data_IF_842489450187
#
_entry.id   IF_842489450187
#
_cell.length_a   1.000
_cell.length_b   1.000
_cell.length_c   1.000
_cell.angle_alpha   90.00
_cell.angle_beta   90.00
_cell.angle_gamma   90.00
#
_symmetry.space_group_name_H-M   'P 1'
#
loop_
_entity.id
_entity.type
_entity.pdbx_description
1 polymer ?
#
# COMPACT_ATOMS: atom_id res chain seq x y z
N UNK A 1 -15.67 1.84 4.56
CA UNK A 1 -15.59 1.90 3.44
C UNK A 1 -15.19 3.36 2.86
N UNK A 2 -14.51 3.25 1.90
CA UNK A 2 -14.15 4.72 1.46
C UNK A 2 -14.72 4.79 0.15
N UNK A 3 -14.69 6.34 -0.47
CA UNK A 3 -15.01 6.04 -2.21
C UNK A 3 -13.60 6.46 -2.66
N UNK A 4 -13.28 6.32 -3.62
CA UNK A 4 -12.09 5.97 -4.54
C UNK A 4 -10.88 7.54 -4.32
N UNK A 5 -11.31 8.23 -4.12
CA UNK A 5 -10.69 9.57 -3.69
C UNK A 5 -10.24 9.71 -2.19
N UNK A 6 -11.00 8.98 -1.29
CA UNK A 6 -10.79 9.05 -0.17
C UNK A 6 -9.92 7.94 0.30
N UNK A 7 -9.94 6.91 -0.51
CA UNK A 7 -9.19 5.99 -0.41
C UNK A 7 -7.52 6.09 -0.89
N UNK A 8 -7.30 7.27 -1.68
CA UNK A 8 -5.97 7.23 -2.28
C UNK A 8 -5.86 8.26 -1.59
N UNK A 9 -6.35 9.30 -0.58
CA UNK A 9 -5.94 10.29 0.21
C UNK A 9 -5.65 9.27 1.57
N UNK A 10 -5.80 8.64 1.94
CA UNK A 10 -5.54 7.60 3.15
C UNK A 10 -4.56 6.81 2.89
N UNK A 11 -4.02 6.25 1.44
CA UNK A 11 -2.93 5.45 1.25
C UNK A 11 -2.20 6.52 0.95
N UNK A 12 -2.14 7.57 1.50
CA UNK A 12 -0.46 8.62 1.07
C UNK A 12 -0.54 9.60 -0.45
N UNK A 13 -1.60 10.32 -0.32
CA UNK A 13 -2.32 11.01 -1.20
C UNK A 13 -2.16 10.58 -2.87
N UNK A 14 -2.08 9.21 -2.71
CA UNK A 14 -1.73 8.06 -4.25
C UNK A 14 -3.13 8.94 -5.04
N UNK A 15 -2.94 8.81 -6.47
CA UNK A 15 -3.92 9.33 -7.35
C UNK A 15 -4.71 8.22 -7.48
N UNK A 16 -6.33 8.19 -8.59
CA UNK A 16 -7.07 7.66 -8.53
C UNK A 16 -6.39 6.35 -9.14
N UNK A 17 -6.08 6.40 -10.53
CA UNK A 17 -5.56 5.14 -11.32
C UNK A 17 -4.68 4.26 -10.25
N UNK A 18 -3.92 4.73 -9.53
CA UNK A 18 -2.91 3.71 -8.71
C UNK A 18 -3.77 3.16 -7.67
N UNK A 19 -4.88 3.82 -7.02
CA UNK A 19 -5.80 3.28 -6.57
C UNK A 19 -6.74 1.77 -7.10
N UNK A 20 -7.22 1.88 -8.64
CA UNK A 20 -7.85 1.05 -9.04
C UNK A 20 -7.05 0.25 -10.13
N UNK A 21 -5.65 0.42 -9.96
CA UNK A 21 -4.42 -0.74 -10.06
C UNK A 21 -4.21 -1.64 -9.06
N UNK A 22 -4.39 -1.01 -7.58
CA UNK A 22 -4.20 -2.04 -6.27
C UNK A 22 -5.41 -2.83 -6.37
N UNK A 23 -6.50 -2.15 -6.81
CA UNK A 23 -7.45 -3.21 -6.63
C UNK A 23 -7.90 -4.23 -7.56
N UNK A 24 -7.35 -3.63 -9.06
CA UNK A 24 -7.35 -4.78 -9.97
C UNK A 24 -5.85 -6.45 -9.88
N UNK A 25 -4.80 -5.71 -8.94
CA UNK A 25 -3.96 -6.70 -8.68
C UNK A 25 -4.62 -7.43 -6.90
N UNK A 26 -5.22 -6.73 -6.72
CA UNK A 26 -6.12 -7.72 -5.66
C UNK A 26 -5.32 -7.14 -4.15
N UNK A 27 -4.46 -6.20 -4.32
CA UNK A 27 -4.19 -5.56 -2.93
C UNK A 27 -5.29 -4.58 -1.97
N UNK A 28 -6.09 -4.29 -2.63
CA UNK A 28 -6.99 -3.59 -2.18
C UNK A 28 -8.58 -3.94 -2.49
N UNK A 29 -9.56 -4.67 -1.13
CA UNK A 29 -10.59 -5.10 -1.62
C UNK A 29 -11.89 -3.87 -1.63
N UNK A 30 -12.60 -3.98 -2.79
CA UNK A 30 -13.74 -3.14 -2.75
C UNK A 30 -15.22 -3.43 -3.34
N UNK A 31 -15.63 -2.68 -3.01
CA UNK A 31 -17.42 -3.53 -3.02
C UNK A 31 -18.52 -2.41 -3.88
N UNK A 32 -18.92 -2.24 -4.71
CA UNK A 32 -19.92 -1.90 -5.62
C UNK A 32 -21.27 -1.60 -4.90
N UNK A 33 -21.23 -0.39 -4.14
CA UNK A 33 -22.86 0.05 -3.56
C UNK A 33 -23.35 1.24 -4.34
N UNK A 34 -24.65 1.03 -4.86
CA UNK A 34 -25.05 1.89 -5.39
C UNK A 34 -24.89 2.55 -6.79
N UNK A 35 -23.93 1.62 -7.16
CA UNK A 35 -23.22 1.84 -8.91
C UNK A 35 -22.07 2.59 -8.50
N UNK A 36 -21.66 3.12 -6.93
CA UNK A 36 -20.19 3.84 -6.97
C UNK A 36 -19.48 2.53 -6.37
N UNK A 37 -18.40 3.14 -7.03
CA UNK A 37 -16.53 1.66 -6.14
C UNK A 37 -16.92 1.96 -4.64
N UNK A 38 -16.78 1.21 -3.68
CA UNK A 38 -16.29 1.70 -2.82
C UNK A 38 -15.33 0.55 -1.94
N UNK A 39 -13.80 1.03 -1.44
CA UNK A 39 -12.89 0.55 -1.28
C UNK A 39 -13.17 0.04 0.24
N UNK A 40 -13.00 -1.26 0.78
CA UNK A 40 -12.97 -1.40 2.09
C UNK A 40 -11.14 -1.08 3.05
N UNK A 41 -11.89 0.06 3.84
CA UNK A 41 -10.71 0.67 5.04
C UNK A 41 -9.77 -0.23 5.34
N UNK A 42 -10.36 -1.23 5.78
CA UNK A 42 -9.75 -2.76 6.78
C UNK A 42 -8.79 -2.90 5.78
N UNK A 43 -8.68 -2.88 4.64
CA UNK A 43 -8.09 -3.39 3.48
C UNK A 43 -6.76 -2.61 3.27
N UNK A 44 -7.61 -1.36 3.33
CA UNK A 44 -6.48 -0.24 3.13
C UNK A 44 -5.26 -0.24 3.73
N UNK A 45 -5.84 -0.54 5.45
CA UNK A 45 -4.97 -0.58 6.37
C UNK A 45 -4.02 -1.33 6.73
N UNK A 46 -4.51 -2.46 6.39
CA UNK A 46 -4.06 -4.12 5.97
C UNK A 46 -2.68 -3.83 4.86
N UNK A 47 -2.83 -2.98 4.16
CA UNK A 47 -2.06 -2.36 2.77
C UNK A 47 -1.00 -1.94 3.30
N UNK A 48 -1.68 -0.55 4.35
CA UNK A 48 -0.30 -0.04 4.59
C UNK A 48 0.69 -0.60 5.38
N UNK A 49 0.33 -1.29 6.28
CA UNK A 49 1.04 -2.05 7.35
C UNK A 49 1.85 -3.15 6.56
N UNK A 50 1.49 -3.69 5.64
CA UNK A 50 2.39 -4.50 4.21
C UNK A 50 3.56 -3.61 4.01
N UNK A 51 3.27 -2.30 3.56
CA UNK A 51 4.82 -1.92 2.71
C UNK A 51 5.09 -1.31 4.12
N UNK A 52 4.78 -0.59 5.36
CA UNK A 52 5.89 -0.70 6.18
C UNK A 52 6.60 -1.73 6.62
N UNK A 53 6.45 -2.55 6.48
CA UNK A 53 6.96 -4.34 6.84
C UNK A 53 8.28 -4.46 5.97
N UNK A 54 7.69 -3.87 4.46
CA UNK A 54 8.56 -4.43 3.59
C UNK A 54 9.37 -2.98 3.34
N UNK A 55 9.34 -1.95 3.53
CA UNK A 55 10.43 -1.01 3.74
C UNK A 55 11.38 -1.35 4.82
N UNK A 56 10.50 -1.74 6.29
CA UNK A 56 11.58 -1.54 7.22
C UNK A 56 12.51 -3.23 6.95
N UNK A 57 11.98 -4.20 6.24
CA UNK A 57 12.81 -5.13 5.84
C UNK A 57 13.67 -5.03 4.66
N UNK A 58 13.63 -4.01 3.40
CA UNK A 58 14.67 -3.83 2.98
C UNK A 58 15.76 -2.73 3.38
N UNK A 59 15.31 -1.94 4.22
CA UNK A 59 16.10 -1.02 5.16
C UNK A 59 17.15 -2.14 5.76
N UNK A 60 16.60 -3.11 6.51
CA UNK A 60 17.98 -4.26 7.06
C UNK A 60 18.59 -5.07 6.41
N UNK A 61 17.89 -5.15 4.87
CA UNK A 61 19.26 -5.74 4.25
C UNK A 61 20.13 -4.94 3.67
N UNK A 62 19.94 -3.05 3.73
CA UNK A 62 20.97 -2.73 3.36
C UNK A 62 22.04 -2.10 4.25
N UNK A 63 21.69 -1.89 5.20
CA UNK A 63 22.82 -2.24 6.46
C UNK A 63 23.34 -3.37 6.59
N UNK A 64 22.83 -4.30 6.13
CA UNK A 64 23.83 -5.87 6.01
C UNK A 64 24.98 -6.05 5.18
N UNK A 65 24.29 -5.00 3.25
CA UNK A 65 25.46 -5.05 2.85
C UNK A 65 26.82 -3.73 2.86
N UNK A 66 26.18 -2.85 3.48
CA UNK A 66 27.16 -1.89 3.86
C UNK A 66 28.10 -2.08 5.01
N UNK A 67 27.80 -3.12 6.12
CA UNK A 67 28.66 -3.69 7.18
C UNK A 67 29.71 -4.62 6.09
N UNK A 68 29.28 -5.64 5.52
CA UNK A 68 30.34 -6.13 4.26
C UNK A 68 31.18 -6.04 3.50
N UNK A 69 31.24 -4.11 3.08
CA UNK A 69 32.11 -4.06 2.02
C UNK A 69 32.92 -3.02 3.25
N UNK A 70 32.44 -2.66 4.31
CA UNK A 70 33.72 -2.05 5.14
C UNK A 70 34.57 -2.92 6.18
N UNK A 71 34.41 -4.16 5.98
CA UNK A 71 35.44 -4.96 6.79
C UNK A 71 36.16 -5.96 5.43
N UNK A 72 36.66 -5.37 3.89
CA UNK A 72 37.24 -5.99 3.02
C UNK A 72 38.34 -5.17 3.12
#
# INVERSE_FOLDING_TARGET
MLRLPAAGQFLGGINRQTVARLIREGELEAVYIGGTRMVCRLSCEAYVERQKKKAKAEAARQDSDAGVLAAA
#
